data_IF_029977439499
#
_entry.id   IF_029977439499
#
_cell.length_a   1.000
_cell.length_b   1.000
_cell.length_c   1.000
_cell.angle_alpha   90.00
_cell.angle_beta   90.00
_cell.angle_gamma   90.00
#
_symmetry.space_group_name_H-M   'P 1'
#
loop_
_entity.id
_entity.type
_entity.pdbx_description
1 polymer ?
#
# COMPACT_ATOMS: atom_id res chain seq x y z
N UNK A 1 -8.39 48.53 -7.19
CA UNK A 1 -8.67 47.55 -7.10
C UNK A 1 -7.42 46.43 -6.15
N UNK A 2 -8.09 46.28 -4.61
CA UNK A 2 -7.05 45.88 -3.81
C UNK A 2 -5.85 44.69 -3.77
N UNK A 3 -4.83 44.38 -3.39
CA UNK A 3 -3.80 43.62 -3.17
C UNK A 3 -3.66 42.81 -2.14
N UNK A 4 -4.97 42.05 -2.38
CA UNK A 4 -5.03 40.54 -1.10
C UNK A 4 -5.75 39.93 -1.55
N UNK A 5 -4.78 38.09 -1.78
CA UNK A 5 -3.76 37.40 -1.38
C UNK A 5 -2.98 36.47 -2.02
N UNK A 6 -2.13 36.52 -2.48
CA UNK A 6 -1.21 34.98 -2.46
C UNK A 6 -1.85 33.74 -2.20
N UNK A 7 -2.57 33.02 -3.39
CA UNK A 7 -2.82 31.76 -2.87
C UNK A 7 -1.46 31.39 -3.58
N UNK A 8 -0.29 31.02 -2.70
CA UNK A 8 0.80 30.15 -3.08
C UNK A 8 0.92 28.95 -3.61
N UNK A 9 1.53 28.57 -4.21
CA UNK A 9 1.16 27.13 -5.19
C UNK A 9 1.27 25.91 -4.48
N UNK A 10 0.19 25.15 -4.80
CA UNK A 10 0.36 23.68 -4.22
C UNK A 10 0.38 23.14 -5.60
N UNK A 11 1.74 23.59 -6.80
CA UNK A 11 1.20 22.24 -7.42
C UNK A 11 2.10 20.87 -6.45
N UNK A 12 1.00 20.34 -6.11
CA UNK A 12 0.71 19.20 -5.15
C UNK A 12 1.75 17.87 -6.69
N UNK A 13 2.64 18.30 -6.33
CA UNK A 13 4.25 17.44 -6.95
C UNK A 13 3.46 15.93 -6.71
N UNK A 14 3.14 14.62 -7.95
CA UNK A 14 3.22 13.37 -7.99
C UNK A 14 3.67 12.63 -7.09
N UNK A 15 3.78 12.99 -5.97
CA UNK A 15 4.43 11.71 -4.80
C UNK A 15 4.09 12.40 -3.38
N UNK A 16 2.59 12.75 -2.97
CA UNK A 16 2.63 12.68 -1.39
C UNK A 16 2.33 11.84 -0.70
N UNK A 17 3.33 11.46 0.23
CA UNK A 17 3.13 10.43 1.08
C UNK A 17 2.02 10.37 2.40
N UNK A 18 1.43 11.34 2.68
CA UNK A 18 0.57 12.14 3.63
C UNK A 18 -0.59 11.38 2.52
N UNK A 19 -0.51 11.19 1.24
CA UNK A 19 -2.33 10.66 0.82
C UNK A 19 -2.22 9.24 1.06
N UNK A 20 -1.31 8.31 0.98
CA UNK A 20 -0.76 7.00 1.82
C UNK A 20 -1.59 6.30 2.54
N UNK A 21 -2.73 5.65 2.87
CA UNK A 21 -2.65 4.95 4.49
C UNK A 21 -2.70 4.30 4.59
N UNK A 22 -2.77 2.55 4.05
CA UNK A 22 -2.48 1.70 3.78
C UNK A 22 -1.69 1.26 2.77
N UNK A 23 -0.63 0.16 3.56
CA UNK A 23 0.61 -0.09 2.32
C UNK A 23 0.62 -1.73 2.68
N UNK A 24 -0.23 -2.26 1.25
CA UNK A 24 0.23 -4.08 1.56
C UNK A 24 1.18 -4.36 1.13
N UNK A 25 2.11 -5.25 1.91
CA UNK A 25 3.64 -6.24 1.53
C UNK A 25 3.06 -7.64 1.34
N UNK A 26 2.72 -8.09 0.04
CA UNK A 26 2.91 -9.33 -0.83
C UNK A 26 4.26 -9.86 -0.63
N UNK A 27 4.45 -11.07 0.10
CA UNK A 27 5.75 -11.69 0.03
C UNK A 27 5.45 -13.02 0.73
N UNK A 28 5.85 -14.13 -0.26
CA UNK A 28 5.87 -15.58 0.12
C UNK A 28 6.87 -15.96 0.47
N UNK A 29 7.11 -17.19 0.85
CA UNK A 29 8.40 -18.41 0.49
C UNK A 29 9.52 -18.32 0.16
N UNK A 30 9.33 -17.91 -1.31
CA UNK A 30 9.98 -18.14 -2.41
C UNK A 30 10.60 -16.45 -2.37
N UNK A 31 9.89 -15.27 -1.76
CA UNK A 31 10.59 -13.85 -1.52
C UNK A 31 11.46 -14.06 -1.02
N UNK A 32 11.61 -14.39 -0.13
CA UNK A 32 12.29 -14.64 0.71
C UNK A 32 13.84 -14.97 0.72
N UNK A 33 14.21 -15.29 -0.70
CA UNK A 33 15.28 -15.86 -1.08
C UNK A 33 15.82 -14.51 -1.76
N UNK A 34 15.07 -13.53 -2.20
CA UNK A 34 15.36 -12.37 -3.25
C UNK A 34 16.11 -11.52 -2.36
N UNK A 35 17.01 -11.40 -2.17
CA UNK A 35 18.09 -10.49 -0.78
C UNK A 35 17.13 -8.51 -1.45
N UNK A 36 17.03 -8.74 -3.00
CA UNK A 36 17.19 -7.69 -2.76
C UNK A 36 15.85 -7.22 -2.53
N UNK A 37 14.97 -7.87 -3.13
CA UNK A 37 13.53 -7.42 -2.77
C UNK A 37 13.01 -7.46 -0.99
N UNK A 38 13.94 -8.40 -0.15
CA UNK A 38 13.89 -7.87 1.23
C UNK A 38 14.65 -6.61 1.75
N UNK A 39 15.33 -6.76 0.90
CA UNK A 39 16.08 -4.61 1.18
C UNK A 39 14.58 -3.74 0.49
N UNK A 40 14.09 -4.60 0.15
CA UNK A 40 12.76 -3.07 -1.04
C UNK A 40 11.94 -2.88 0.60
N UNK A 41 11.68 -4.21 1.04
CA UNK A 41 10.51 -4.24 2.11
C UNK A 41 10.70 -3.69 3.71
N UNK A 42 11.87 -4.10 3.36
CA UNK A 42 12.85 -3.42 4.58
C UNK A 42 12.20 -1.67 4.58
N UNK A 43 12.94 -1.19 3.57
CA UNK A 43 12.89 0.37 3.19
C UNK A 43 11.71 1.15 3.10
N UNK A 44 10.87 -0.08 2.44
CA UNK A 44 9.06 0.65 2.94
C UNK A 44 8.34 0.51 4.43
N UNK A 45 9.12 -0.89 5.07
CA UNK A 45 8.38 -0.61 6.23
C UNK A 45 9.36 0.56 6.83
N UNK A 46 9.96 1.13 7.36
CA UNK A 46 10.83 2.07 7.58
C UNK A 46 10.22 3.00 6.96
N UNK A 47 10.05 3.57 6.15
CA UNK A 47 9.24 4.70 5.21
C UNK A 47 7.86 4.60 6.18
N UNK A 48 7.09 4.43 5.89
CA UNK A 48 5.88 3.48 6.04
C UNK A 48 6.13 3.75 8.08
N UNK A 49 6.76 3.28 8.48
CA UNK A 49 6.62 3.63 10.25
C UNK A 49 7.42 5.02 10.44
N UNK A 50 8.20 5.62 9.80
CA UNK A 50 8.49 7.02 10.08
C UNK A 50 7.36 8.09 9.61
N UNK A 51 6.10 7.94 8.16
CA UNK A 51 4.79 8.59 7.98
C UNK A 51 4.25 8.04 8.86
N UNK A 52 3.90 7.29 9.78
CA UNK A 52 2.69 6.82 10.78
C UNK A 52 1.72 6.45 9.43
N UNK A 53 2.23 5.74 8.46
CA UNK A 53 1.02 4.67 7.42
C UNK A 53 1.09 3.72 7.81
N UNK A 54 -0.45 3.06 8.16
CA UNK A 54 -0.40 1.51 8.33
C UNK A 54 0.06 0.44 7.04
N UNK A 55 0.85 -0.17 7.64
CA UNK A 55 1.60 -0.99 7.15
C UNK A 55 1.18 -2.33 7.56
N UNK A 56 0.75 -3.43 6.17
CA UNK A 56 0.41 -5.08 6.61
C UNK A 56 1.21 -5.99 5.72
N UNK A 57 1.83 -6.90 6.06
CA UNK A 57 1.90 -7.97 5.14
C UNK A 57 1.18 -8.96 4.81
N UNK A 58 1.01 -9.53 3.79
CA UNK A 58 -0.15 -10.52 3.00
C UNK A 58 0.62 -12.03 2.97
N UNK A 59 0.16 -13.00 3.34
CA UNK A 59 0.71 -14.09 3.43
C UNK A 59 0.70 -15.25 2.15
N UNK A 60 0.23 -14.98 1.31
CA UNK A 60 -0.70 -15.08 0.35
C UNK A 60 -0.61 -14.33 -0.93
N UNK A 61 0.33 -13.83 -1.26
CA UNK A 61 0.52 -13.05 -2.66
C UNK A 61 -0.32 -13.46 -3.35
N UNK A 62 -0.57 -14.76 -4.40
CA UNK A 62 -1.04 -15.20 -5.29
C UNK A 62 -2.84 -14.87 -5.33
N UNK A 63 -3.39 -15.09 -3.75
CA UNK A 63 -4.61 -14.71 -4.09
C UNK A 63 -4.77 -12.53 -3.99
N UNK A 64 -4.19 -12.34 -3.18
CA UNK A 64 -3.83 -10.59 -3.42
C UNK A 64 -3.99 -10.27 -5.08
N UNK A 65 -3.13 -11.01 -5.99
CA UNK A 65 -3.24 -10.24 -7.63
C UNK A 65 -4.49 -10.97 -8.09
N UNK A 66 -5.13 -12.00 -7.82
CA UNK A 66 -6.28 -12.59 -8.21
C UNK A 66 -7.33 -11.59 -7.66
N UNK A 67 -7.47 -11.19 -6.82
CA UNK A 67 -8.59 -9.87 -5.71
C UNK A 67 -8.09 -8.40 -6.69
N UNK A 68 -7.23 -7.96 -6.96
CA UNK A 68 -6.76 -6.67 -7.93
C UNK A 68 -6.97 -6.86 -9.54
N UNK A 69 -6.69 -8.04 -9.97
CA UNK A 69 -7.41 -8.74 -11.32
C UNK A 69 -8.60 -8.43 -11.25
N UNK A 70 -9.45 -9.23 -10.57
CA UNK A 70 -10.96 -9.34 -10.26
C UNK A 70 -11.46 -7.91 -10.52
N UNK A 71 -11.59 -6.80 -10.05
CA UNK A 71 -11.67 -5.68 -9.58
C UNK A 71 -11.46 -4.59 -10.45
N UNK A 72 -9.69 -5.20 -11.08
CA UNK A 72 -9.48 -3.75 -12.03
C UNK A 72 -9.59 -3.93 -13.54
N UNK A 73 -10.57 -3.52 -14.12
CA UNK A 73 -10.72 -3.95 -15.18
C UNK A 73 -9.71 -2.79 -16.15
N UNK A 74 -8.79 -2.30 -15.47
CA UNK A 74 -7.60 -1.08 -15.58
C UNK A 74 -6.57 -1.93 -16.48
N UNK A 75 -6.41 -1.65 -17.37
CA UNK A 75 -4.65 -1.63 -18.31
C UNK A 75 -3.77 -2.71 -17.60
N UNK A 76 -2.97 -3.11 -18.09
CA UNK A 76 -1.47 -3.84 -17.31
C UNK A 76 -0.63 -2.58 -17.39
N UNK A 77 -0.46 -3.13 -15.98
CA UNK A 77 0.78 -2.77 -15.67
C UNK A 77 1.83 -3.20 -16.43
N UNK A 78 1.74 -4.40 -17.85
CA UNK A 78 2.50 -4.98 -18.67
C UNK A 78 3.36 -4.05 -19.09
N UNK A 79 4.82 -3.82 -18.56
CA UNK A 79 5.79 -3.75 -19.33
C UNK A 79 5.60 -4.77 -20.92
N UNK A 80 5.33 -4.28 -21.79
CA UNK A 80 5.12 -5.12 -23.27
C UNK A 80 6.50 -5.48 -23.04
N UNK A 81 6.13 -7.39 -22.97
CA UNK A 81 7.15 -8.03 -23.30
C UNK A 81 8.50 -8.56 -22.31
N UNK A 82 7.87 -9.91 -21.45
CA UNK A 82 8.45 -10.45 -20.73
C UNK A 82 7.38 -11.79 -19.71
N UNK A 83 7.04 -12.73 -20.13
CA UNK A 83 6.42 -13.83 -19.57
C UNK A 83 6.71 -14.03 -18.22
N UNK A 84 6.85 -12.98 -17.45
CA UNK A 84 7.06 -12.74 -16.06
C UNK A 84 5.74 -12.58 -15.52
N UNK A 85 4.27 -13.40 -14.29
CA UNK A 85 3.56 -12.88 -13.59
C UNK A 85 4.28 -11.61 -13.09
N UNK A 86 2.45 -10.53 -12.67
CA UNK A 86 2.89 -9.19 -12.05
C UNK A 86 3.41 -9.42 -10.97
N UNK A 87 4.72 -8.84 -10.91
CA UNK A 87 5.43 -8.65 -9.68
C UNK A 87 4.65 -7.65 -8.67
N UNK A 88 3.65 -8.07 -7.85
CA UNK A 88 2.58 -7.28 -7.05
C UNK A 88 2.88 -7.75 -5.60
N UNK A 89 4.31 -7.61 -5.29
CA UNK A 89 5.21 -7.40 -3.99
C UNK A 89 4.57 -6.23 -2.80
N UNK A 90 4.07 -5.22 -3.50
CA UNK A 90 3.39 -4.38 -2.75
C UNK A 90 2.35 -3.52 -3.06
N UNK A 91 1.07 -3.08 -2.33
CA UNK A 91 -0.05 -2.25 -2.92
C UNK A 91 0.11 -1.26 -2.02
N UNK A 92 0.12 0.50 -2.55
CA UNK A 92 -0.21 1.44 -1.50
C UNK A 92 -1.77 1.66 -2.13
N UNK A 93 -2.56 2.07 -0.38
CA UNK A 93 -3.74 2.60 -0.86
C UNK A 93 -3.88 4.23 -0.87
N UNK A 94 -4.18 4.75 -2.17
CA UNK A 94 -4.04 6.70 -1.24
C UNK A 94 -5.28 7.52 -1.99
N UNK A 95 -5.38 8.43 -0.96
CA UNK A 95 -6.32 8.94 -1.03
C UNK A 95 -6.76 10.36 -1.77
N UNK A 96 -7.24 9.81 -2.60
CA UNK A 96 -7.41 11.28 -3.53
C UNK A 96 -7.97 12.38 -2.84
N UNK A 97 -8.75 11.96 -1.95
CA UNK A 97 -9.66 13.14 -1.08
C UNK A 97 -10.15 12.91 0.09
N UNK A 98 -9.50 13.61 1.19
CA UNK A 98 -9.11 13.54 2.21
C UNK A 98 -10.69 12.99 3.04
N UNK A 99 -11.80 13.38 2.65
CA UNK A 99 -12.78 13.16 3.30
C UNK A 99 -13.81 11.92 2.97
N UNK A 100 -13.13 11.60 1.78
CA UNK A 100 -14.10 10.10 1.43
C UNK A 100 -13.86 8.71 1.95
N UNK A 101 -13.05 8.47 2.32
CA UNK A 101 -12.92 7.16 2.93
C UNK A 101 -13.75 6.67 3.90
N UNK A 102 -15.10 6.40 3.80
CA UNK A 102 -16.10 5.66 4.60
C UNK A 102 -16.23 4.36 4.52
N UNK A 103 -15.17 3.40 3.90
CA UNK A 103 -15.09 2.14 3.52
C UNK A 103 -14.65 1.16 5.17
N UNK A 104 -16.12 0.68 5.59
CA UNK A 104 -16.11 0.34 7.09
C UNK A 104 -15.19 -1.04 7.48
N UNK A 105 -14.28 -1.96 5.50
CA UNK A 105 -13.41 -2.88 5.69
C UNK A 105 -11.99 -1.87 5.88
N UNK A 106 -11.78 -1.27 5.05
CA UNK A 106 -10.64 -0.29 5.32
C UNK A 106 -10.64 0.59 6.75
N UNK A 107 -11.49 0.80 7.25
CA UNK A 107 -11.70 0.99 8.26
C UNK A 107 -11.10 -0.13 9.68
N UNK A 108 -11.86 -0.65 9.28
CA UNK A 108 -11.30 -2.40 10.19
C UNK A 108 -10.01 -3.16 10.39
N UNK A 109 -8.99 -2.50 9.08
CA UNK A 109 -8.25 -3.31 8.55
C UNK A 109 -7.23 -1.79 9.11
N UNK A 110 -7.31 -0.93 9.35
CA UNK A 110 -6.38 0.10 10.22
C UNK A 110 -6.75 0.24 11.27
N UNK A 111 -7.75 0.00 12.41
CA UNK A 111 -8.01 -0.17 13.43
C UNK A 111 -6.73 -1.47 13.89
N UNK A 112 -6.99 -3.04 13.43
CA UNK A 112 -5.91 -3.90 13.03
C UNK A 112 -4.80 -4.05 13.24
N UNK A 113 -4.03 -2.41 12.38
CA UNK A 113 -2.78 -2.42 12.02
C UNK A 113 -2.33 -1.69 13.62
N UNK A 114 -3.27 -0.92 13.97
CA UNK A 114 -2.80 0.28 15.20
C UNK A 114 -3.16 -0.73 16.19
N UNK A 115 -3.77 -1.82 16.38
CA UNK A 115 -4.06 -2.86 17.74
C UNK A 115 -2.45 -3.65 17.84
N UNK A 116 -2.71 -4.15 16.18
CA UNK A 116 -1.14 -4.69 16.53
C UNK A 116 0.26 -4.20 16.59
N UNK A 117 0.28 -2.66 16.22
CA UNK A 117 1.50 -1.76 16.92
C UNK A 117 1.35 -1.48 18.38
N UNK A 118 0.02 -1.40 19.17
CA UNK A 118 0.25 -1.44 20.54
C UNK A 118 1.05 -2.73 21.04
N UNK A 119 0.77 -4.20 20.39
CA UNK A 119 1.52 -4.85 20.46
C UNK A 119 3.18 -5.56 20.00
N UNK A 120 3.16 -4.47 20.00
CA UNK A 120 4.57 -4.36 19.23
C UNK A 120 4.80 -5.26 17.98
N UNK A 121 3.56 -5.48 16.99
CA UNK A 121 3.62 -5.99 16.33
C UNK A 121 3.65 -4.87 14.90
N UNK A 122 4.81 -4.34 14.19
CA UNK A 122 4.58 -3.09 13.74
C UNK A 122 4.30 -3.52 12.14
N UNK A 123 4.68 -4.82 11.85
CA UNK A 123 4.20 -5.07 10.56
C UNK A 123 2.89 -6.82 10.91
N UNK A 124 1.41 -6.15 11.09
CA UNK A 124 1.18 -7.40 11.16
C UNK A 124 0.94 -8.41 9.87
N UNK A 125 0.72 -9.54 10.14
CA UNK A 125 0.38 -10.45 8.66
C UNK A 125 -0.83 -10.95 8.95
N UNK A 126 -1.83 -10.76 7.79
CA UNK A 126 -3.06 -11.25 7.28
C UNK A 126 -3.19 -12.26 6.54
N UNK A 127 -3.90 -13.17 6.13
CA UNK A 127 -3.81 -14.32 5.30
C UNK A 127 -5.32 -13.99 4.94
N UNK A 128 -5.84 -13.77 3.56
CA UNK A 128 -6.86 -14.02 3.04
C UNK A 128 -7.47 -14.90 2.51
N UNK A 129 -9.22 -14.88 3.10
CA UNK A 129 -9.54 -15.92 3.17
C UNK A 129 -9.70 -16.38 1.60
N UNK A 130 -9.84 -18.11 1.42
CA UNK A 130 -10.39 -18.66 -0.13
C UNK A 130 -11.47 -18.55 -0.52
N UNK A 131 -11.81 -18.32 -1.12
CA UNK A 131 -13.54 -18.35 -2.36
C UNK A 131 -14.02 -19.15 -1.83
#
# INVERSE_FOLDING_TARGET
>A
MTLEEFSAGEQKTESDPDNVVLCLLAADEDDDRDVALQIHFTLIQAFCCENDINILRVSNPGRLAELLLLETDASPAASEGAEQPPDLHCVLVTNPHSSQWKDPALSQLICFCRESRYMDQWVPVINLPER
#
